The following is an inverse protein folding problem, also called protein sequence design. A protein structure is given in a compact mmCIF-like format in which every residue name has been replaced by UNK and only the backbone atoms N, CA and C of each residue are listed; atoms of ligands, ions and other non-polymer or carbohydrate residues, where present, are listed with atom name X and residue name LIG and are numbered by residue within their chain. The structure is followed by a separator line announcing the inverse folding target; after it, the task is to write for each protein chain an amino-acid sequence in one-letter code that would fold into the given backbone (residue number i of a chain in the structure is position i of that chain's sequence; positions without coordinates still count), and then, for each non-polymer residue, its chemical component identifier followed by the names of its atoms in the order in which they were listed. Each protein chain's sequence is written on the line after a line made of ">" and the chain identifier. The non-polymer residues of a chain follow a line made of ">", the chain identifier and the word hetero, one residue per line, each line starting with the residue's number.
data_IF_419100819833
#
_entry.id   IF_419100819833
#
_cell.length_a   1.000
_cell.length_b   1.000
_cell.length_c   1.000
_cell.angle_alpha   90.00
_cell.angle_beta   90.00
_cell.angle_gamma   90.00
#
_symmetry.space_group_name_H-M   'P 1'
#
loop_
_entity.id
_entity.type
_entity.pdbx_description
1 polymer ?
#
# COMPACT_ATOMS: atom_id res chain seq x y z
N UNK A 1 5.95 10.49 -2.57
CA UNK A 1 6.35 9.24 -3.32
C UNK A 1 7.61 8.48 -3.05
N UNK A 2 8.89 9.16 -3.08
CA UNK A 2 10.04 8.55 -2.89
C UNK A 2 10.21 8.21 -1.71
N UNK A 3 9.99 8.51 -0.52
CA UNK A 3 10.20 8.14 0.92
C UNK A 3 9.74 6.75 0.73
N UNK A 4 8.27 7.06 0.72
CA UNK A 4 7.52 5.54 1.29
C UNK A 4 7.81 4.39 0.04
N UNK A 5 8.30 4.35 -0.68
CA UNK A 5 9.09 3.22 -1.99
C UNK A 5 10.16 2.99 -1.30
N UNK A 6 11.08 3.57 -0.78
CA UNK A 6 12.13 3.62 -0.32
C UNK A 6 12.20 2.59 1.31
N UNK A 7 10.87 3.31 1.97
CA UNK A 7 10.72 2.49 2.61
C UNK A 7 9.51 1.32 2.43
N UNK A 8 9.29 1.16 1.76
CA UNK A 8 8.80 -0.40 1.16
C UNK A 8 9.46 -1.20 1.25
N UNK A 9 10.67 -0.86 -0.14
CA UNK A 9 12.11 -1.69 0.17
C UNK A 9 12.74 -2.00 1.40
N UNK A 10 12.91 -1.17 2.19
CA UNK A 10 13.63 -1.26 3.32
C UNK A 10 12.95 -2.72 4.05
N UNK A 11 11.59 -2.44 4.36
CA UNK A 11 10.59 -3.30 5.19
C UNK A 11 10.81 -4.32 4.33
N UNK A 12 10.40 -4.93 3.14
CA UNK A 12 10.67 -5.99 2.34
C UNK A 12 12.10 -6.29 2.75
N UNK A 13 13.06 -5.46 2.51
CA UNK A 13 14.63 -6.45 2.52
C UNK A 13 14.46 -6.77 4.25
N UNK A 14 13.84 -6.03 5.43
CA UNK A 14 13.97 -7.07 6.76
C UNK A 14 13.01 -5.80 7.56
N UNK A 15 11.69 -6.66 7.77
CA UNK A 15 10.59 -6.54 8.22
C UNK A 15 11.06 -6.45 9.90
N UNK A 16 11.75 -6.73 10.58
CA UNK A 16 12.06 -6.47 12.10
C UNK A 16 12.35 -4.87 12.00
N UNK A 17 12.76 -4.09 10.97
CA UNK A 17 12.86 -2.70 11.15
C UNK A 17 11.66 -1.92 11.53
N UNK A 18 10.17 -2.28 11.06
CA UNK A 18 9.05 -2.11 11.33
C UNK A 18 8.45 -1.75 12.80
N UNK A 19 9.52 -2.92 13.74
CA UNK A 19 8.66 -3.10 14.90
C UNK A 19 9.66 -1.57 15.54
N UNK A 20 10.92 -1.19 15.08
CA UNK A 20 11.33 -0.18 15.64
C UNK A 20 10.41 1.32 15.69
N UNK A 21 10.17 1.42 14.32
CA UNK A 21 9.00 2.32 13.98
C UNK A 21 7.94 2.38 14.75
N UNK A 22 7.10 1.02 15.20
CA UNK A 22 6.01 1.33 15.86
C UNK A 22 6.10 1.12 17.34
N UNK A 23 7.21 0.46 18.03
CA UNK A 23 7.77 0.71 19.73
C UNK A 23 7.15 2.01 20.12
N UNK A 24 6.95 3.42 19.54
CA UNK A 24 6.88 4.83 19.34
C UNK A 24 4.92 4.65 19.81
N UNK A 25 4.26 3.69 18.79
CA UNK A 25 2.85 4.01 18.23
C UNK A 25 1.92 2.89 18.97
N UNK A 26 2.57 1.64 19.37
CA UNK A 26 1.69 0.63 20.03
C UNK A 26 2.58 0.30 21.27
N UNK A 27 1.67 -0.49 22.18
CA UNK A 27 2.22 -1.00 23.36
C UNK A 27 3.32 -2.37 22.86
N UNK A 28 4.04 -2.54 23.75
CA UNK A 28 5.21 -3.43 23.37
C UNK A 28 4.19 -4.92 23.05
N UNK A 29 3.65 -5.26 23.43
CA UNK A 29 3.09 -6.90 22.82
C UNK A 29 2.68 -6.32 21.31
N UNK A 30 1.65 -5.98 20.97
CA UNK A 30 1.50 -6.27 19.54
C UNK A 30 2.13 -5.24 18.79
N UNK A 31 3.34 -4.35 19.30
CA UNK A 31 4.74 -4.08 18.18
C UNK A 31 5.98 -5.14 17.89
N UNK A 32 5.78 -6.87 19.15
CA UNK A 32 5.48 -7.74 18.81
C UNK A 32 5.51 -8.53 17.61
N UNK A 33 4.24 -8.50 17.28
CA UNK A 33 3.71 -8.86 16.02
C UNK A 33 3.83 -8.50 14.92
N UNK A 34 4.43 -7.12 14.92
CA UNK A 34 4.17 -6.19 13.24
C UNK A 34 5.56 -6.88 12.56
N UNK A 35 6.73 -7.69 12.94
CA UNK A 35 7.49 -7.81 12.03
C UNK A 35 7.42 -8.97 11.41
N UNK A 36 6.27 -9.93 11.61
CA UNK A 36 5.45 -11.13 11.10
C UNK A 36 4.43 -10.52 10.41
N UNK A 37 3.90 -9.58 10.36
CA UNK A 37 2.85 -9.20 9.58
C UNK A 37 3.72 -8.60 8.34
N UNK A 38 4.35 -7.42 8.39
CA UNK A 38 4.95 -7.13 7.40
C UNK A 38 6.15 -8.15 6.83
N UNK A 39 6.88 -9.25 7.02
CA UNK A 39 6.83 -9.99 6.58
C UNK A 39 5.78 -10.47 5.65
N UNK A 40 4.91 -10.89 6.25
CA UNK A 40 3.87 -11.84 5.74
C UNK A 40 3.11 -11.01 4.52
N UNK A 41 3.50 -10.20 4.35
CA UNK A 41 2.41 -8.82 3.61
C UNK A 41 3.51 -8.30 2.53
N UNK A 42 5.05 -8.40 2.32
CA UNK A 42 6.19 -8.37 1.86
C UNK A 42 6.21 -8.11 0.48
N UNK A 43 5.57 -9.22 -0.21
CA UNK A 43 5.42 -9.25 -1.38
C UNK A 43 3.69 -7.95 -1.87
N UNK A 44 3.37 -7.72 -1.15
CA UNK A 44 2.81 -6.69 -1.36
C UNK A 44 2.66 -4.87 -1.50
N UNK A 45 4.19 -5.41 -1.30
CA UNK A 45 4.74 -3.57 -0.63
C UNK A 45 5.31 -3.20 -2.51
N UNK A 46 4.01 -2.76 -3.24
CA UNK A 46 4.76 -2.21 -4.59
C UNK A 46 3.87 -1.05 -3.69
N UNK A 47 4.34 0.19 -4.45
CA UNK A 47 3.61 1.59 -4.23
C UNK A 47 2.51 1.68 -6.22
N UNK A 48 2.65 1.01 -6.91
CA UNK A 48 2.45 1.36 -8.13
C UNK A 48 0.70 0.68 -7.76
N UNK A 49 0.39 1.93 -8.63
CA UNK A 49 -1.98 2.17 -8.37
C UNK A 49 -2.18 1.17 -10.06
N UNK A 50 -1.88 -0.07 -10.72
CA UNK A 50 -2.63 -0.34 -11.52
C UNK A 50 -3.98 0.49 -12.46
N UNK A 51 -4.19 0.98 -13.58
CA UNK A 51 -5.74 1.01 -14.13
C UNK A 51 -6.46 -0.28 -14.26
N UNK A 52 -5.98 -1.59 -14.22
CA UNK A 52 -6.67 -2.70 -14.33
C UNK A 52 -7.23 -2.56 -12.91
N UNK A 53 -6.29 -2.20 -11.77
CA UNK A 53 -6.78 -2.85 -10.16
C UNK A 53 -8.15 -1.56 -10.27
N UNK A 54 -7.70 -0.54 -10.70
CA UNK A 54 -8.69 0.31 -10.38
C UNK A 54 -10.36 -0.03 -10.75
N UNK A 55 -10.24 -0.51 -11.97
CA UNK A 55 -11.39 -1.01 -13.24
C UNK A 55 -11.83 -1.60 -12.44
N UNK A 56 -11.14 -2.47 -12.12
CA UNK A 56 -12.05 -3.91 -11.24
C UNK A 56 -12.46 -3.66 -9.88
N UNK A 57 -11.80 -2.67 -9.33
CA UNK A 57 -12.17 -2.47 -7.80
C UNK A 57 -13.46 -1.76 -7.97
N UNK A 58 -13.98 -0.29 -8.81
CA UNK A 58 -14.92 0.19 -9.37
C UNK A 58 -15.92 -0.56 -9.73
N UNK A 59 -15.81 -1.61 -11.14
CA UNK A 59 -16.70 -2.31 -11.33
C UNK A 59 -17.60 -3.13 -10.34
N UNK A 60 -16.93 -4.07 -9.45
CA UNK A 60 -17.55 -4.50 -7.79
C UNK A 60 -17.88 -3.44 -7.46
N UNK A 61 -17.71 -2.59 -6.65
CA UNK A 61 -17.86 -1.21 -6.22
C UNK A 61 -19.56 -1.01 -6.92
N UNK A 62 -19.71 -0.94 -8.29
CA UNK A 62 -21.02 -0.26 -8.85
C UNK A 62 -21.83 -1.62 -8.94
N UNK A 63 -21.12 -2.68 -9.31
CA UNK A 63 -21.84 -4.11 -9.09
C UNK A 63 -22.88 -3.95 -7.67
N UNK A 64 -22.14 -4.06 -6.46
CA UNK A 64 -23.07 -4.21 -5.13
C UNK A 64 -23.58 -3.06 -5.05
N UNK A 65 -23.82 -1.76 -5.82
CA UNK A 65 -24.61 -0.89 -5.03
C UNK A 65 -23.51 0.58 -3.86
N UNK A 66 -22.48 -0.15 -4.15
CA UNK A 66 -21.61 1.37 -3.20
C UNK A 66 -21.23 2.04 -4.37
N UNK A 67 -21.11 2.18 -5.49
CA UNK A 67 -20.58 3.46 -6.57
C UNK A 67 -21.57 3.44 -7.43
N UNK A 68 -21.74 4.86 -7.71
CA UNK A 68 -22.49 5.06 -8.56
C UNK A 68 -21.61 5.47 -9.77
N UNK A 69 -22.11 4.94 -11.78
CA UNK A 69 -21.36 5.54 -12.55
C UNK A 69 -19.96 5.13 -12.58
N UNK A 70 -18.90 5.58 -13.81
CA UNK A 70 -17.78 5.06 -13.95
C UNK A 70 -16.91 5.93 -13.18
N UNK A 71 -15.88 5.24 -12.90
CA UNK A 71 -14.74 5.79 -12.54
C UNK A 71 -13.65 6.07 -12.94
N UNK A 72 -12.99 7.15 -13.70
CA UNK A 72 -11.75 6.99 -14.65
C UNK A 72 -10.64 7.03 -13.69
N UNK A 73 -9.35 6.27 -13.65
CA UNK A 73 -8.46 5.66 -13.53
C UNK A 73 -7.57 7.69 -12.89
N UNK A 74 -7.42 7.85 -13.76
CA UNK A 74 -6.85 9.88 -13.56
C UNK A 74 -7.88 10.58 -12.74
N UNK A 75 -8.83 10.28 -12.26
CA UNK A 75 -9.88 11.29 -11.43
C UNK A 75 -9.55 10.38 -9.97
N UNK A 76 -8.61 9.10 -9.85
CA UNK A 76 -8.71 8.49 -8.28
C UNK A 76 -6.93 8.55 -8.30
N UNK A 77 -6.38 8.31 -9.31
CA UNK A 77 -5.06 8.36 -9.30
C UNK A 77 -4.35 9.07 -9.77
N UNK A 78 -3.22 9.76 -8.41
CA UNK A 78 -2.58 11.05 -9.00
C UNK A 78 -1.60 10.69 -9.86
N UNK A 79 -1.37 10.07 -11.06
CA UNK A 79 -0.38 9.92 -12.45
C UNK A 79 0.72 11.00 -12.65
N UNK A 80 0.30 12.10 -12.19
CA UNK A 80 1.63 13.20 -12.70
C UNK A 80 3.07 12.71 -11.59
N UNK A 81 2.83 11.36 -11.00
CA UNK A 81 3.70 11.14 -9.94
C UNK A 81 3.80 9.61 -10.34
N UNK A 82 3.33 9.35 -11.41
CA UNK A 82 3.71 7.64 -11.34
C UNK A 82 5.34 7.36 -11.69
N UNK A 83 5.78 8.16 -12.19
CA UNK A 83 8.12 8.09 -12.40
C UNK A 83 8.28 7.37 -11.21
N UNK A 84 7.69 8.06 -9.87
CA UNK A 84 8.45 7.92 -8.58
C UNK A 84 7.67 6.84 -7.37
N UNK A 85 6.75 5.64 -8.45
CA UNK A 85 6.51 4.72 -7.54
C UNK A 85 7.64 3.63 -7.98
N UNK A 86 8.52 3.44 -8.83
CA UNK A 86 9.42 2.84 -9.05
C UNK A 86 10.89 3.59 -8.47
N UNK A 87 11.32 2.49 -7.60
CA UNK A 87 12.47 3.69 -7.19
C UNK A 87 13.51 3.07 -6.19
#
# INVERSE_FOLDING_TARGET
>A
MRAIVKTQRALRANPPLAVKAAQRLFPAEEAGLIAYEVARDGPFYDATISEEMVTHISRFAREIGALEGQVKYDEVVATQFAALWKG
#
